data_IF_842387999492
#
_entry.id   IF_842387999492
#
_cell.length_a   1.000
_cell.length_b   1.000
_cell.length_c   1.000
_cell.angle_alpha   90.00
_cell.angle_beta   90.00
_cell.angle_gamma   90.00
#
_symmetry.space_group_name_H-M   'P 1'
#
loop_
_entity.id
_entity.type
_entity.pdbx_description
1 polymer ?
#
# COMPACT_ATOMS: atom_id res chain seq x y z
N UNK A 1 -28.18 -9.46 -27.78
CA UNK A 1 -27.81 -8.91 -28.05
C UNK A 1 -27.19 -7.45 -26.91
N UNK A 2 -26.33 -7.30 -26.80
CA UNK A 2 -26.39 -6.63 -25.81
C UNK A 2 -26.28 -4.80 -26.00
N UNK A 3 -27.34 -4.32 -25.54
CA UNK A 3 -27.41 -2.72 -25.96
C UNK A 3 -26.76 -2.18 -24.81
N UNK A 4 -25.32 -1.48 -25.57
CA UNK A 4 -24.99 -0.47 -24.32
C UNK A 4 -25.34 1.15 -23.86
N UNK A 5 -25.40 1.30 -22.95
CA UNK A 5 -25.97 2.77 -22.23
C UNK A 5 -27.76 3.00 -22.86
N UNK A 6 -28.55 1.41 -22.70
CA UNK A 6 -29.66 1.47 -22.85
C UNK A 6 -30.25 2.18 -21.92
N UNK A 7 -29.85 1.94 -20.81
CA UNK A 7 -30.59 2.23 -19.10
C UNK A 7 -28.94 2.71 -18.43
N UNK A 8 -28.88 3.33 -17.42
CA UNK A 8 -28.11 3.84 -16.34
C UNK A 8 -27.38 2.51 -15.11
N UNK A 9 -26.39 2.35 -15.75
CA UNK A 9 -26.06 1.03 -15.36
C UNK A 9 -25.77 0.85 -13.71
N UNK A 10 -25.49 0.17 -12.97
CA UNK A 10 -25.61 -0.22 -11.73
C UNK A 10 -23.67 0.09 -11.48
N UNK A 11 -22.83 -0.18 -12.43
CA UNK A 11 -21.73 0.07 -12.72
C UNK A 11 -21.25 0.12 -14.54
N UNK A 12 -19.80 0.68 -14.69
CA UNK A 12 -19.67 1.33 -15.73
C UNK A 12 -19.51 0.15 -16.94
N UNK A 13 -19.37 -0.19 -17.97
CA UNK A 13 -18.95 -0.94 -18.90
C UNK A 13 -17.68 -1.48 -18.30
N UNK A 14 -16.57 -0.38 -18.34
CA UNK A 14 -15.26 -1.16 -17.94
C UNK A 14 -15.48 -1.86 -16.64
N UNK A 15 -16.11 -0.98 -15.97
CA UNK A 15 -16.11 -2.29 -14.63
C UNK A 15 -16.63 -3.64 -14.63
N UNK A 16 -17.66 -3.32 -15.76
CA UNK A 16 -18.30 -4.73 -15.85
C UNK A 16 -17.45 -5.52 -16.39
N UNK A 17 -16.69 -5.24 -17.22
CA UNK A 17 -15.41 -6.13 -18.45
C UNK A 17 -14.35 -6.27 -17.35
N UNK A 18 -13.66 -5.81 -16.40
CA UNK A 18 -12.83 -5.92 -15.31
C UNK A 18 -13.19 -7.04 -14.39
N UNK A 19 -14.50 -6.89 -14.15
CA UNK A 19 -15.35 -7.62 -13.17
C UNK A 19 -15.36 -9.35 -13.80
N UNK A 20 -15.68 -8.90 -15.24
CA UNK A 20 -15.95 -10.41 -16.31
C UNK A 20 -14.54 -11.50 -16.18
N UNK A 21 -13.53 -10.19 -16.58
CA UNK A 21 -12.06 -11.01 -16.37
C UNK A 21 -11.99 -11.74 -14.96
N UNK A 22 -12.07 -10.64 -14.23
CA UNK A 22 -11.67 -11.48 -12.59
C UNK A 22 -12.25 -13.01 -12.11
N UNK A 23 -13.52 -13.20 -12.45
CA UNK A 23 -14.75 -14.03 -12.42
C UNK A 23 -13.95 -15.52 -13.22
N UNK A 24 -13.23 -14.60 -14.69
CA UNK A 24 -12.70 -16.27 -15.26
C UNK A 24 -12.01 -16.47 -15.32
N UNK A 25 -11.13 -15.44 -13.71
CA UNK A 25 -9.80 -15.45 -13.47
C UNK A 25 -9.84 -16.68 -11.88
N UNK A 26 -10.92 -16.58 -11.54
CA UNK A 26 -11.31 -17.15 -10.15
C UNK A 26 -12.12 -18.19 -10.39
N UNK A 27 -12.39 -18.16 -11.59
CA UNK A 27 -13.14 -19.79 -11.87
C UNK A 27 -12.45 -21.15 -11.28
N UNK A 28 -12.50 -21.69 -10.21
CA UNK A 28 -12.03 -23.01 -9.47
C UNK A 28 -12.12 -24.56 -10.15
N UNK A 29 -12.59 -23.89 -11.36
CA UNK A 29 -12.53 -25.59 -12.74
C UNK A 29 -11.36 -25.67 -12.51
N UNK A 30 -11.29 -27.49 -13.16
CA UNK A 30 -10.21 -28.31 -13.10
C UNK A 30 -9.32 -27.95 -14.84
N UNK A 31 -9.86 -27.11 -15.28
CA UNK A 31 -8.92 -26.83 -16.28
C UNK A 31 -7.74 -26.13 -16.03
N UNK A 32 -6.57 -26.00 -17.12
CA UNK A 32 -5.26 -26.11 -17.63
C UNK A 32 -4.82 -24.84 -17.07
N UNK A 33 -5.43 -23.60 -16.80
CA UNK A 33 -5.35 -22.21 -16.98
C UNK A 33 -5.61 -21.12 -15.87
N UNK A 34 -6.33 -21.30 -15.17
CA UNK A 34 -7.25 -20.15 -14.29
C UNK A 34 -6.45 -19.95 -12.77
N UNK A 35 -6.11 -19.32 -12.30
CA UNK A 35 -5.81 -19.21 -10.50
C UNK A 35 -6.63 -19.55 -9.81
N UNK A 36 -7.70 -19.58 -9.94
CA UNK A 36 -8.79 -20.12 -9.25
C UNK A 36 -8.99 -19.03 -7.82
N UNK A 37 -10.09 -18.88 -7.22
CA UNK A 37 -10.29 -17.85 -6.01
C UNK A 37 -9.07 -17.69 -5.18
N UNK A 38 -8.75 -16.61 -4.47
CA UNK A 38 -8.35 -16.63 -3.26
C UNK A 38 -9.32 -17.34 -2.00
N UNK A 39 -8.75 -18.71 -1.10
CA UNK A 39 -9.29 -19.36 0.02
C UNK A 39 -8.90 -18.56 1.10
N UNK A 40 -9.83 -18.19 2.03
CA UNK A 40 -9.61 -18.34 3.27
C UNK A 40 -8.88 -19.96 3.75
N UNK A 41 -7.76 -19.61 4.30
CA UNK A 41 -6.81 -21.03 4.78
C UNK A 41 -5.52 -20.43 5.10
N UNK A 42 -4.72 -21.39 5.78
CA UNK A 42 -3.54 -21.13 5.98
C UNK A 42 -2.68 -21.64 5.29
N UNK A 43 -3.16 -22.19 4.10
CA UNK A 43 -1.99 -23.11 3.05
C UNK A 43 -2.13 -21.76 1.97
N UNK A 44 -1.04 -20.93 1.78
CA UNK A 44 -0.73 -19.44 1.22
C UNK A 44 -0.87 -19.65 -0.48
N UNK A 45 -0.69 -21.50 -0.96
CA UNK A 45 0.03 -21.43 -2.42
C UNK A 45 -1.77 -22.42 -2.71
N UNK A 46 -2.46 -22.30 -1.93
CA UNK A 46 -3.68 -22.84 -2.71
C UNK A 46 -4.25 -22.42 -3.66
N UNK A 47 -4.13 -23.06 -5.03
CA UNK A 47 -4.68 -23.02 -6.25
C UNK A 47 -3.54 -22.77 -6.98
N UNK A 48 -2.34 -22.53 -6.70
CA UNK A 48 -1.38 -21.84 -7.00
C UNK A 48 -0.57 -22.98 -7.88
N UNK A 49 -0.40 -24.24 -7.25
CA UNK A 49 0.46 -25.22 -7.24
C UNK A 49 0.01 -26.01 -8.47
N UNK A 50 0.86 -26.91 -9.62
CA UNK A 50 0.51 -28.12 -10.19
C UNK A 50 1.44 -29.01 -10.04
N UNK A 51 0.96 -30.47 -9.78
CA UNK A 51 1.77 -31.12 -9.93
C UNK A 51 2.50 -31.50 -10.79
N UNK A 52 3.80 -32.13 -10.78
CA UNK A 52 4.99 -31.67 -11.77
C UNK A 52 4.71 -33.34 -12.50
N UNK A 53 4.12 -33.99 -12.28
CA UNK A 53 4.23 -35.70 -12.64
C UNK A 53 2.81 -35.61 -13.35
N UNK A 54 1.45 -34.89 -13.08
CA UNK A 54 0.17 -34.92 -14.54
C UNK A 54 -0.46 -33.49 -14.42
N UNK A 55 0.45 -32.61 -13.62
CA UNK A 55 0.21 -31.32 -14.49
C UNK A 55 -1.20 -30.37 -13.93
N UNK A 56 -2.06 -31.46 -13.41
CA UNK A 56 -3.32 -31.24 -12.35
C UNK A 56 -3.00 -30.19 -11.14
N UNK A 57 -3.95 -29.68 -10.82
CA UNK A 57 -3.59 -28.30 -9.42
C UNK A 57 -3.65 -29.19 -8.55
N UNK A 58 -2.78 -28.90 -7.73
CA UNK A 58 -2.80 -29.30 -6.11
C UNK A 58 -4.00 -28.98 -5.40
N UNK A 59 -4.57 -29.95 -4.54
CA UNK A 59 -5.85 -29.31 -3.88
C UNK A 59 -5.10 -29.13 -2.04
N UNK A 60 -5.69 -28.49 -1.34
CA UNK A 60 -5.27 -28.09 -0.19
C UNK A 60 -5.80 -29.90 0.74
N UNK A 61 -5.16 -30.27 1.58
CA UNK A 61 -5.93 -31.51 2.56
C UNK A 61 -5.54 -30.61 3.73
N UNK A 62 -6.56 -30.96 4.79
CA UNK A 62 -6.72 -30.64 6.08
C UNK A 62 -6.82 -32.23 7.15
N UNK A 63 -6.16 -32.97 7.15
CA UNK A 63 -6.09 -34.52 7.72
C UNK A 63 -6.40 -34.02 9.06
N UNK A 64 -6.18 -32.97 9.83
CA UNK A 64 -6.29 -32.52 11.46
C UNK A 64 -6.29 -31.10 11.65
N UNK A 65 -6.40 -30.47 13.01
CA UNK A 65 -6.69 -29.32 13.06
C UNK A 65 -4.99 -28.69 13.24
N UNK A 66 -4.12 -28.61 13.08
CA UNK A 66 -2.78 -28.42 13.46
C UNK A 66 -1.88 -29.31 11.99
N UNK A 67 -2.41 -29.84 11.11
CA UNK A 67 -1.89 -30.74 9.89
C UNK A 67 -2.39 -30.34 8.26
N UNK A 68 -1.34 -29.30 7.63
CA UNK A 68 -2.24 -29.12 6.75
C UNK A 68 -0.92 -29.47 5.10
N UNK A 69 -1.84 -30.29 4.28
CA UNK A 69 -0.66 -30.77 3.10
C UNK A 69 -1.19 -30.43 1.88
N UNK A 70 -0.65 -30.13 0.86
CA UNK A 70 -0.82 -30.17 -0.50
C UNK A 70 -0.58 -31.77 -1.16
N UNK A 71 -1.48 -32.17 -1.69
CA UNK A 71 -2.08 -33.18 -2.34
C UNK A 71 -2.43 -33.07 -3.60
N UNK A 72 -2.22 -33.87 -5.13
CA UNK A 72 -2.58 -34.10 -6.34
C UNK A 72 -3.86 -34.77 -6.14
N UNK A 73 -4.97 -34.10 -7.44
CA UNK A 73 -6.73 -34.12 -7.20
C UNK A 73 -6.30 -35.80 -7.72
N UNK A 74 -5.53 -35.86 -8.77
CA UNK A 74 -5.56 -36.87 -9.67
C UNK A 74 -5.67 -38.70 -8.39
N UNK A 75 -4.82 -38.25 -7.48
CA UNK A 75 -4.28 -39.38 -6.05
C UNK A 75 -5.83 -39.65 -5.81
N UNK A 76 -6.93 -38.56 -5.50
CA UNK A 76 -7.86 -38.63 -4.80
C UNK A 76 -8.95 -39.02 -5.54
N UNK A 77 -8.97 -38.84 -7.06
CA UNK A 77 -10.25 -39.25 -7.83
C UNK A 77 -10.45 -40.46 -9.04
N UNK A 78 -9.03 -40.79 -8.66
CA UNK A 78 -8.36 -41.75 -10.36
C UNK A 78 -7.39 -42.85 -9.35
N UNK A 79 -7.89 -43.73 -8.54
CA UNK A 79 -7.45 -44.48 -7.97
C UNK A 79 -5.92 -45.61 -9.30
N UNK A 80 -6.69 -45.94 -10.55
CA UNK A 80 -5.68 -46.35 -11.35
C UNK A 80 -4.38 -45.26 -11.54
N UNK A 81 -4.36 -43.95 -10.98
CA UNK A 81 -3.32 -43.36 -11.85
C UNK A 81 -2.24 -43.27 -10.42
N UNK A 82 -0.83 -43.53 -10.77
CA UNK A 82 0.05 -43.45 -10.10
C UNK A 82 0.85 -41.95 -8.99
N UNK A 83 -0.48 -41.20 -9.33
CA UNK A 83 0.17 -39.72 -8.66
C UNK A 83 0.15 -39.26 -7.56
N UNK A 84 1.29 -39.74 -6.80
CA UNK A 84 1.32 -39.64 -5.24
C UNK A 84 1.95 -38.56 -4.62
N UNK A 85 1.78 -37.67 -5.59
CA UNK A 85 2.43 -36.19 -4.85
C UNK A 85 1.63 -35.24 -3.83
N UNK A 86 1.53 -35.56 -2.49
CA UNK A 86 1.88 -35.48 -1.55
C UNK A 86 2.95 -34.47 -0.43
N UNK A 87 2.77 -33.33 0.13
CA UNK A 87 3.85 -32.72 0.71
C UNK A 87 3.31 -31.97 1.77
N UNK A 88 3.76 -31.59 2.69
CA UNK A 88 3.41 -30.43 3.92
C UNK A 88 3.33 -28.87 3.26
N UNK A 89 2.37 -28.48 3.74
CA UNK A 89 1.89 -26.97 3.60
C UNK A 89 3.32 -26.03 4.29
N UNK A 90 4.14 -26.25 5.68
CA UNK A 90 5.07 -25.41 5.90
C UNK A 90 6.44 -25.04 5.42
N UNK A 91 6.93 -26.24 4.43
CA UNK A 91 8.28 -26.12 4.16
C UNK A 91 7.76 -25.01 2.34
N UNK A 92 6.88 -25.67 1.74
CA UNK A 92 6.76 -25.17 0.59
C UNK A 92 5.79 -23.68 0.54
N UNK A 93 5.33 -23.18 1.38
CA UNK A 93 4.77 -21.60 1.79
C UNK A 93 5.90 -21.06 2.25
N UNK A 94 7.04 -21.20 3.17
CA UNK A 94 8.17 -20.45 3.45
C UNK A 94 9.09 -20.49 2.63
N UNK A 95 9.34 -21.43 1.51
CA UNK A 95 10.20 -21.10 -0.17
C UNK A 95 9.76 -20.48 -0.68
N UNK A 96 8.35 -20.68 -0.90
CA UNK A 96 8.17 -19.75 -1.89
C UNK A 96 7.83 -18.14 -1.35
N UNK A 97 7.30 -17.90 -0.11
CA UNK A 97 7.44 -16.73 0.95
C UNK A 97 8.81 -15.88 0.73
N UNK A 98 9.73 -16.80 0.60
CA UNK A 98 11.10 -16.26 1.26
C UNK A 98 12.10 -16.11 -0.21
N UNK A 99 11.61 -16.57 -1.69
CA UNK A 99 11.64 -16.13 -2.65
C UNK A 99 10.99 -14.83 -3.12
N UNK A 100 9.65 -14.57 -2.71
CA UNK A 100 8.93 -13.37 -3.32
C UNK A 100 9.98 -12.66 -2.42
N UNK A 101 9.92 -12.41 -1.07
CA UNK A 101 10.55 -11.57 -0.32
C UNK A 101 11.95 -11.22 -0.93
N UNK A 102 13.17 -12.31 -1.47
CA UNK A 102 13.96 -12.02 -2.14
C UNK A 102 14.02 -11.39 -3.30
N UNK A 103 12.89 -11.57 -4.26
CA UNK A 103 13.03 -10.64 -5.05
C UNK A 103 12.56 -9.16 -5.44
N UNK A 104 11.76 -9.11 -3.96
CA UNK A 104 11.13 -7.70 -3.51
C UNK A 104 11.68 -6.65 -2.47
N UNK A 105 13.43 -7.45 -1.89
CA UNK A 105 13.66 -6.97 -1.31
C UNK A 105 14.71 -5.39 -1.81
N UNK A 106 14.64 -5.29 -3.36
CA UNK A 106 15.28 -3.96 -3.91
C UNK A 106 13.72 -2.70 -3.72
N UNK A 107 12.63 -3.10 -4.10
CA UNK A 107 11.87 -2.18 -3.74
C UNK A 107 11.33 -1.68 -2.27
N UNK A 108 11.76 -2.49 -1.37
CA UNK A 108 11.95 -2.40 0.02
C UNK A 108 12.49 -1.76 -0.02
N UNK A 109 13.45 -1.56 0.47
CA UNK A 109 14.65 -0.70 0.49
C UNK A 109 14.40 0.55 -0.75
N UNK A 110 14.36 0.74 -1.32
CA UNK A 110 13.82 1.84 -2.09
C UNK A 110 12.62 2.88 -1.36
N UNK A 111 11.78 1.79 -0.86
CA UNK A 111 10.36 2.51 -0.03
C UNK A 111 10.95 2.72 1.36
N UNK A 112 11.46 2.46 1.79
CA UNK A 112 12.40 2.70 3.17
C UNK A 112 13.05 4.02 3.31
N UNK A 113 13.85 4.00 2.13
CA UNK A 113 14.79 5.18 1.69
C UNK A 113 13.71 6.55 1.55
N UNK A 114 12.81 6.24 0.57
CA UNK A 114 11.69 7.00 0.48
C UNK A 114 11.30 7.74 1.54
N UNK A 115 10.88 7.03 2.55
CA UNK A 115 10.08 6.99 3.66
C UNK A 115 10.99 7.94 4.65
N UNK A 116 12.32 7.55 4.90
CA UNK A 116 13.23 8.61 6.06
C UNK A 116 13.38 9.71 4.85
N UNK A 117 13.59 9.68 3.63
CA UNK A 117 13.74 11.22 2.95
C UNK A 117 12.47 12.01 2.85
N UNK A 118 10.64 11.15 3.05
CA UNK A 118 9.94 12.21 3.40
C UNK A 118 9.83 12.38 4.54
N UNK A 119 10.38 12.08 5.98
CA UNK A 119 9.94 12.38 7.20
C UNK A 119 11.52 13.94 7.21
N UNK A 120 12.47 13.65 6.61
CA UNK A 120 13.69 14.39 7.21
C UNK A 120 12.98 15.57 6.59
N UNK A 121 12.09 15.75 4.65
CA UNK A 121 11.65 16.88 4.52
C UNK A 121 10.34 17.39 5.29
N UNK A 122 9.61 17.02 6.25
CA UNK A 122 8.48 17.53 6.51
C UNK A 122 9.84 18.45 7.98
N UNK A 123 10.47 17.49 8.07
CA UNK A 123 10.64 18.18 9.56
C UNK A 123 11.93 19.67 9.10
N UNK A 124 12.59 19.89 8.49
CA UNK A 124 13.23 20.71 7.48
C UNK A 124 11.99 22.02 6.79
N UNK A 125 11.11 21.69 6.57
CA UNK A 125 10.10 23.01 6.08
C UNK A 125 9.15 23.44 7.60
N UNK A 126 9.39 22.51 8.43
CA UNK A 126 8.94 23.12 10.18
C UNK A 126 10.07 23.86 10.43
N UNK A 127 10.96 24.01 9.95
CA UNK A 127 12.31 24.70 10.86
C UNK A 127 12.23 26.04 9.79
N UNK A 128 12.25 25.41 8.76
CA UNK A 128 11.87 27.10 7.93
C UNK A 128 10.99 28.27 8.11
N UNK A 129 9.61 27.02 8.37
CA UNK A 129 8.38 27.81 9.19
C UNK A 129 8.75 29.14 10.71
N UNK A 130 9.01 27.95 11.22
CA UNK A 130 9.79 28.41 12.45
C UNK A 130 10.69 29.46 12.73
N UNK A 131 11.29 29.39 11.51
CA UNK A 131 12.98 30.45 11.23
C UNK A 131 12.10 31.82 10.68
N UNK A 132 11.21 31.69 9.52
CA UNK A 132 10.97 33.04 9.15
C UNK A 132 9.63 33.61 10.60
N UNK A 133 9.00 32.32 11.07
CA UNK A 133 8.05 33.24 11.84
C UNK A 133 8.62 34.19 13.02
N UNK A 134 10.19 33.71 13.36
CA UNK A 134 10.95 34.45 14.54
C UNK A 134 11.32 35.60 13.70
N UNK A 135 12.03 35.35 12.87
CA UNK A 135 12.25 36.87 11.64
C UNK A 135 11.06 37.92 11.34
N UNK A 136 9.86 37.26 10.97
CA UNK A 136 8.71 38.38 11.16
C UNK A 136 8.22 38.79 12.04
N UNK A 137 8.78 38.16 13.59
CA UNK A 137 8.11 38.85 15.16
C UNK A 137 9.41 39.66 15.21
N UNK A 138 11.06 39.20 14.82
CA UNK A 138 11.75 40.50 15.06
C UNK A 138 11.44 41.56 14.45
N UNK A 139 11.04 41.63 13.23
CA UNK A 139 10.65 43.32 11.85
C UNK A 139 9.91 43.46 12.74
N UNK A 140 8.35 43.42 13.04
CA UNK A 140 7.72 43.78 13.94
C UNK A 140 8.06 44.46 15.34
N UNK A 141 8.50 43.83 15.99
CA UNK A 141 9.58 44.83 17.11
C UNK A 141 10.19 45.79 16.36
N UNK A 142 11.38 45.84 15.54
CA UNK A 142 12.00 47.10 15.44
C UNK A 142 11.45 47.79 14.84
N UNK A 143 9.97 47.29 14.12
CA UNK A 143 9.16 48.53 12.94
C UNK A 143 8.09 49.36 14.36
N UNK A 144 7.85 49.02 15.50
CA UNK A 144 7.28 49.41 16.56
C UNK A 144 8.06 49.95 17.49
N UNK A 145 9.25 50.03 17.77
CA UNK A 145 10.48 50.53 18.25
C UNK A 145 10.82 52.10 17.44
N UNK A 146 10.62 51.80 15.94
CA UNK A 146 11.03 53.20 14.81
C UNK A 146 9.76 54.17 15.21
N UNK A 147 8.71 53.31 15.32
CA UNK A 147 7.09 54.35 15.34
C UNK A 147 7.41 54.92 16.75
N UNK A 148 7.60 54.57 17.62
CA UNK A 148 7.44 54.90 18.88
C UNK A 148 8.57 55.81 19.21
N UNK A 149 9.88 55.74 18.80
CA UNK A 149 11.30 56.40 18.81
C UNK A 149 10.96 57.79 17.65
N UNK A 150 10.09 57.54 16.74
CA UNK A 150 9.62 58.76 15.97
C UNK A 150 8.32 59.30 17.07
N UNK A 151 7.27 58.81 16.98
CA UNK A 151 6.66 59.79 18.19
C UNK A 151 7.09 60.73 19.40
N UNK A 152 8.14 59.77 19.91
CA UNK A 152 8.70 60.37 21.22
C UNK A 152 9.51 62.10 20.62
N UNK A 153 10.18 61.72 19.39
CA UNK A 153 10.92 62.76 18.45
C UNK A 153 10.02 64.30 18.59
N UNK A 154 8.60 63.81 17.72
CA UNK A 154 7.52 64.87 17.68
C UNK A 154 7.09 65.82 18.91
N UNK A 155 6.73 64.51 20.03
CA UNK A 155 6.06 65.51 21.13
C UNK A 155 7.57 65.82 21.65
N UNK A 156 8.68 65.97 22.08
CA UNK A 156 9.73 66.77 22.24
C UNK A 156 10.05 67.99 21.65
N UNK A 157 9.64 67.98 20.09
CA UNK A 157 9.46 69.05 19.25
C UNK A 157 8.08 70.11 19.52
N UNK A 158 7.29 69.60 19.88
CA UNK A 158 5.92 70.20 20.28
C UNK A 158 5.92 71.26 21.46
N UNK A 159 6.78 70.37 22.44
CA UNK A 159 6.25 70.97 24.28
C UNK A 159 7.33 71.89 24.46
N UNK A 160 8.58 72.29 23.52
CA UNK A 160 9.25 73.56 23.47
C UNK A 160 8.50 74.89 22.71
N UNK A 161 7.46 75.57 23.95
CA UNK A 161 6.85 76.87 23.64
C UNK A 161 7.07 77.22 24.49
N UNK A 162 8.00 78.51 24.69
CA UNK A 162 9.03 79.50 25.49
C UNK A 162 7.84 79.78 26.29
N UNK A 163 7.55 80.16 28.14
CA UNK A 163 7.49 81.43 28.75
C UNK A 163 7.78 82.82 27.91
N UNK A 164 7.26 83.51 28.14
CA UNK A 164 7.40 85.56 28.13
C UNK A 164 6.69 86.01 29.18
N UNK A 165 7.47 85.95 30.30
CA UNK A 165 6.88 87.89 30.83
C UNK A 165 5.75 87.61 32.34
#
# INVERSE_FOLDING_TARGET
MLIRDHHEGYIDWDVYCANRELVAHNTNGHGSAVRGSIRSGSALLSGLLRCGQCGVKLSVNYPGPTSIRYQCITHIFSRDQACYVMFGVVGADQLVADQVLRGLQPLGLQAAIQAIEQLQSVDDDQFAQKRLALQRARYEVNRAQRHVGTMHLTYNRCGRKRSPS
#
